data_IF_301607233329
#
_entry.id   IF_301607233329
#
_cell.length_a   1.000
_cell.length_b   1.000
_cell.length_c   1.000
_cell.angle_alpha   90.00
_cell.angle_beta   90.00
_cell.angle_gamma   90.00
#
_symmetry.space_group_name_H-M   'P 1'
#
loop_
_entity.id
_entity.type
_entity.pdbx_description
1 polymer ?
#
# COMPACT_ATOMS: atom_id res chain seq x y z
N UNK A 1 24.29 -27.36 20.48
CA UNK A 1 25.11 -28.46 20.15
C UNK A 1 24.20 -29.69 20.05
N UNK A 2 23.53 -30.16 19.28
CA UNK A 2 23.20 -31.39 19.43
C UNK A 2 23.37 -32.42 19.93
N UNK A 3 23.38 -32.93 21.39
CA UNK A 3 24.49 -34.58 21.75
C UNK A 3 23.64 -35.60 20.89
N UNK A 4 24.25 -35.81 19.74
CA UNK A 4 23.73 -36.90 19.21
C UNK A 4 24.73 -38.25 19.45
N UNK A 5 23.44 -39.04 19.37
CA UNK A 5 23.87 -40.49 19.63
C UNK A 5 24.68 -41.39 18.82
N UNK A 6 26.16 -41.78 19.10
CA UNK A 6 27.04 -42.42 18.60
C UNK A 6 26.95 -43.64 17.37
N UNK A 7 25.52 -43.86 17.76
CA UNK A 7 25.10 -45.18 17.00
C UNK A 7 24.42 -44.67 15.65
N UNK A 8 24.96 -45.53 14.48
CA UNK A 8 24.86 -45.45 13.06
C UNK A 8 23.12 -45.56 12.95
N UNK A 9 22.51 -46.49 13.41
CA UNK A 9 21.09 -46.84 13.18
C UNK A 9 20.34 -45.81 14.02
N UNK A 10 20.42 -45.23 15.31
CA UNK A 10 19.80 -44.28 15.85
C UNK A 10 19.90 -43.28 14.91
N UNK A 11 20.77 -42.74 14.54
CA UNK A 11 21.55 -41.56 13.53
C UNK A 11 20.73 -41.24 12.19
N UNK A 12 19.93 -42.84 11.82
CA UNK A 12 19.76 -42.79 10.85
C UNK A 12 17.89 -42.61 10.40
N UNK A 13 17.81 -43.23 11.84
CA UNK A 13 16.06 -42.70 12.07
C UNK A 13 16.00 -41.52 12.75
N UNK A 14 16.74 -41.02 13.36
CA UNK A 14 16.53 -39.39 13.30
C UNK A 14 16.93 -38.72 12.35
N UNK A 15 17.86 -38.79 11.31
CA UNK A 15 17.83 -38.45 10.19
C UNK A 15 16.16 -38.61 9.11
N UNK A 16 15.95 -39.89 9.10
CA UNK A 16 14.72 -40.14 8.88
C UNK A 16 13.71 -38.81 9.53
N UNK A 17 13.48 -39.08 10.37
CA UNK A 17 12.43 -38.11 11.02
C UNK A 17 12.82 -36.68 11.15
N UNK A 18 13.79 -36.29 10.82
CA UNK A 18 13.60 -34.95 10.46
C UNK A 18 13.65 -34.67 8.89
N UNK A 19 13.95 -35.76 8.20
CA UNK A 19 13.46 -35.20 6.80
C UNK A 19 11.63 -34.90 6.87
N UNK A 20 10.91 -35.92 7.44
CA UNK A 20 9.79 -35.72 7.94
C UNK A 20 9.21 -34.27 7.98
N UNK A 21 9.74 -34.21 9.27
CA UNK A 21 9.23 -32.69 10.03
C UNK A 21 9.70 -31.58 9.01
N UNK A 22 11.10 -31.61 8.13
CA UNK A 22 11.45 -30.21 7.57
C UNK A 22 10.42 -30.53 6.08
N UNK A 23 9.85 -31.60 5.64
CA UNK A 23 9.09 -31.85 4.81
C UNK A 23 7.61 -30.91 5.20
N UNK A 24 7.13 -31.12 6.45
CA UNK A 24 6.18 -30.91 7.15
C UNK A 24 5.69 -29.27 7.17
N UNK A 25 7.04 -28.44 7.67
CA UNK A 25 7.73 -27.31 8.09
C UNK A 25 7.77 -26.50 6.36
N UNK A 26 8.00 -27.44 5.72
CA UNK A 26 7.85 -26.74 4.23
C UNK A 26 6.81 -26.52 3.36
N UNK A 27 6.26 -27.33 4.06
CA UNK A 27 4.47 -27.16 3.30
C UNK A 27 4.02 -26.13 4.20
N UNK A 28 4.01 -26.15 5.29
CA UNK A 28 3.15 -25.04 5.86
C UNK A 28 4.09 -23.67 5.77
N UNK A 29 5.34 -23.44 5.69
CA UNK A 29 5.32 -22.58 4.88
C UNK A 29 5.49 -21.80 3.66
N UNK A 30 5.11 -22.78 2.36
CA UNK A 30 4.35 -22.39 1.15
C UNK A 30 2.65 -22.07 1.59
N UNK A 31 2.01 -22.79 2.40
CA UNK A 31 0.68 -22.45 2.87
C UNK A 31 0.26 -21.11 3.11
N UNK A 32 1.38 -20.96 4.30
CA UNK A 32 1.34 -19.21 4.93
C UNK A 32 1.78 -18.14 3.76
N UNK A 33 3.31 -18.49 3.15
CA UNK A 33 2.98 -17.53 1.70
C UNK A 33 2.47 -17.78 0.67
N UNK A 34 1.40 -18.58 0.30
CA UNK A 34 0.39 -18.69 -0.50
C UNK A 34 -0.75 -17.54 0.35
N UNK A 35 -1.18 -17.67 1.25
CA UNK A 35 -2.04 -17.23 2.06
C UNK A 35 -1.44 -15.67 1.98
N UNK A 36 -0.69 -15.41 2.48
CA UNK A 36 -0.17 -13.60 2.25
C UNK A 36 -0.25 -13.28 1.05
N UNK A 37 0.34 -13.98 0.03
CA UNK A 37 0.36 -13.65 -1.31
C UNK A 37 -0.94 -13.08 -1.53
N UNK A 38 -2.12 -14.46 -1.53
CA UNK A 38 -3.80 -13.70 -1.42
C UNK A 38 -4.37 -12.66 -0.87
N UNK A 39 -4.01 -12.24 0.27
CA UNK A 39 -4.01 -11.19 0.90
C UNK A 39 -3.79 -10.04 0.28
N UNK A 40 -2.17 -9.76 -0.05
CA UNK A 40 -1.68 -8.71 -0.71
C UNK A 40 -2.31 -8.14 -1.95
N UNK A 41 -2.89 -9.55 -3.01
CA UNK A 41 -3.26 -9.32 -3.86
C UNK A 41 -4.57 -8.42 -3.63
N UNK A 42 -5.36 -9.41 -2.94
CA UNK A 42 -6.88 -8.67 -2.55
C UNK A 42 -6.68 -6.86 -1.79
N UNK A 43 -5.96 -6.54 -0.82
CA UNK A 43 -4.92 -5.38 -0.41
C UNK A 43 -5.15 -4.32 -1.88
N UNK A 44 -4.12 -4.92 -2.92
CA UNK A 44 -4.57 -4.52 -3.79
C UNK A 44 -5.84 -3.51 -4.87
N UNK A 45 -6.19 -4.69 -5.06
CA UNK A 45 -7.29 -4.65 -5.86
C UNK A 45 -8.31 -3.93 -5.07
N UNK A 46 -8.49 -4.33 -3.59
CA UNK A 46 -9.91 -3.48 -3.14
C UNK A 46 -9.39 -2.03 -2.74
N UNK A 47 -8.61 -1.51 -2.67
CA UNK A 47 -8.26 -0.32 -2.18
C UNK A 47 -9.18 0.80 -3.08
N UNK A 48 -10.19 1.48 -2.49
CA UNK A 48 -11.06 2.24 -2.79
C UNK A 48 -10.64 3.41 -3.86
N UNK A 49 -10.93 3.29 -5.28
CA UNK A 49 -10.42 4.31 -6.12
C UNK A 49 -11.38 5.68 -5.67
N UNK A 50 -10.43 6.20 -5.26
CA UNK A 50 -10.44 7.33 -4.68
C UNK A 50 -9.97 8.49 -6.14
N UNK A 51 -10.72 9.28 -6.39
CA UNK A 51 -10.89 9.83 -7.53
C UNK A 51 -9.72 11.12 -7.64
N UNK A 52 -10.17 12.25 -6.73
CA UNK A 52 -9.27 13.58 -6.49
C UNK A 52 -9.65 13.33 -4.34
N UNK A 53 -8.42 13.83 -3.85
CA UNK A 53 -8.08 14.76 -2.56
C UNK A 53 -7.79 15.89 -2.76
N UNK A 54 -8.82 16.25 -1.98
CA UNK A 54 -8.18 17.89 -1.34
C UNK A 54 -7.24 17.98 0.02
N UNK A 55 -6.47 18.82 0.16
CA UNK A 55 -5.93 19.22 0.99
C UNK A 55 -6.42 20.61 1.79
N UNK A 56 -6.06 20.44 3.06
CA UNK A 56 -6.78 21.54 3.36
C UNK A 56 -5.89 22.80 3.30
N UNK A 57 -5.70 24.05 3.41
CA UNK A 57 -4.60 25.26 3.66
C UNK A 57 -3.57 24.95 4.42
N UNK A 58 -2.63 25.07 4.09
CA UNK A 58 -1.09 25.02 5.20
C UNK A 58 -0.77 26.66 5.19
N UNK A 59 -1.51 27.39 6.41
CA UNK A 59 -1.25 28.68 6.71
C UNK A 59 0.51 28.92 7.12
N UNK A 60 1.11 29.09 6.17
CA UNK A 60 2.65 29.81 6.29
C UNK A 60 2.81 31.27 6.37
N UNK A 61 3.74 31.43 7.62
CA UNK A 61 3.52 32.79 8.33
C UNK A 61 4.22 33.70 6.84
N UNK A 62 4.86 33.44 6.17
CA UNK A 62 5.10 34.46 5.41
C UNK A 62 4.51 34.42 3.72
N UNK A 63 4.05 33.01 3.38
CA UNK A 63 3.69 32.76 1.94
C UNK A 63 2.47 33.73 1.81
N UNK A 64 2.40 32.87 0.23
CA UNK A 64 0.82 33.04 -0.34
C UNK A 64 -0.17 33.21 0.51
N UNK A 65 -1.40 33.49 0.40
CA UNK A 65 -2.61 32.93 1.20
C UNK A 65 -3.03 31.11 1.07
N UNK A 66 -3.29 30.73 1.79
CA UNK A 66 -3.19 29.71 2.30
C UNK A 66 -4.41 28.91 1.50
N UNK A 67 -4.15 28.01 0.19
CA UNK A 67 -5.16 27.75 -0.52
C UNK A 67 -5.25 26.28 0.11
N UNK A 68 -6.72 25.96 -0.67
CA UNK A 68 -6.60 24.31 -0.53
C UNK A 68 -5.80 23.77 -2.09
N UNK A 69 -5.01 22.76 -1.75
CA UNK A 69 -4.75 21.79 -3.15
C UNK A 69 -5.21 21.08 -3.07
N UNK A 70 -5.80 20.86 -4.49
CA UNK A 70 -6.25 19.35 -5.46
C UNK A 70 -5.00 18.45 -5.78
N UNK A 71 -5.39 17.20 -5.63
CA UNK A 71 -4.82 16.36 -6.49
C UNK A 71 -5.97 15.24 -6.86
N UNK A 72 -4.93 14.29 -7.54
CA UNK A 72 -5.62 12.94 -7.73
C UNK A 72 -5.58 11.96 -7.03
N UNK A 73 -6.23 11.16 -6.73
CA UNK A 73 -6.43 10.22 -5.79
C UNK A 73 -5.11 9.12 -6.11
N UNK A 74 -4.95 9.08 -6.93
CA UNK A 74 -3.15 8.27 -7.18
C UNK A 74 -1.78 8.87 -6.86
N UNK A 75 -1.55 10.52 -6.60
CA UNK A 75 -1.21 11.28 -6.29
C UNK A 75 -0.30 10.62 -5.22
N UNK A 76 1.28 10.70 -4.84
CA UNK A 76 1.81 9.53 -3.91
C UNK A 76 2.47 10.98 -3.50
N UNK A 77 2.69 11.97 -3.63
CA UNK A 77 3.18 13.46 -2.72
C UNK A 77 2.13 14.03 -2.41
N UNK A 78 0.93 13.95 -2.97
CA UNK A 78 -0.66 14.55 -2.52
C UNK A 78 -1.37 13.66 -1.70
N UNK A 79 -1.48 14.58 -0.32
CA UNK A 79 -2.26 13.73 0.65
C UNK A 79 -3.78 14.64 0.18
N UNK A 80 -4.85 14.60 1.94
CA UNK A 80 -5.79 15.39 1.64
C UNK A 80 -6.91 14.39 1.89
N UNK A 81 -8.33 14.80 2.11
CA UNK A 81 -9.24 13.82 2.63
C UNK A 81 -9.67 13.10 0.97
N UNK A 82 -10.09 12.40 1.09
CA UNK A 82 -11.28 11.84 -0.41
C UNK A 82 -12.37 12.80 -0.80
N UNK A 83 -12.38 12.92 -1.96
CA UNK A 83 -13.46 14.30 -2.74
C UNK A 83 -13.75 13.10 -3.72
N UNK A 84 -15.40 13.92 -4.29
CA UNK A 84 -15.61 13.42 -5.53
C UNK A 84 -15.37 14.26 -6.79
N UNK A 85 -15.65 14.01 -8.19
CA UNK A 85 -15.24 14.89 -9.12
C UNK A 85 -16.07 16.25 -8.99
N UNK A 86 -17.23 15.81 -8.58
CA UNK A 86 -18.11 17.43 -8.87
C UNK A 86 -17.48 17.99 -8.12
N UNK A 87 -17.11 17.85 -6.43
CA UNK A 87 -16.09 18.33 -5.53
C UNK A 87 -15.00 19.01 -5.99
N UNK A 88 -14.47 18.02 -6.80
CA UNK A 88 -13.00 18.93 -7.42
C UNK A 88 -13.19 20.20 -8.05
N UNK A 89 -14.14 19.84 -9.04
CA UNK A 89 -14.55 20.78 -9.88
C UNK A 89 -14.86 22.07 -9.28
N UNK A 90 -16.03 21.31 -8.43
CA UNK A 90 -16.39 22.99 -7.41
C UNK A 90 -15.22 24.15 -6.61
N UNK A 91 -14.08 23.00 -6.16
CA UNK A 91 -12.77 23.06 -5.37
C UNK A 91 -11.64 24.20 -6.56
N UNK A 92 -11.79 23.61 -7.57
CA UNK A 92 -11.05 24.54 -8.54
C UNK A 92 -11.78 25.84 -8.96
N UNK A 93 -12.83 25.58 -8.85
CA UNK A 93 -13.78 26.64 -9.67
C UNK A 93 -13.75 28.09 -8.14
N UNK A 94 -13.53 27.57 -6.87
CA UNK A 94 -13.20 28.22 -5.84
C UNK A 94 -11.97 28.28 -5.42
N UNK A 95 -11.02 28.31 -6.42
CA UNK A 95 -9.55 29.07 -6.39
C UNK A 95 -8.93 28.06 -5.94
N UNK A 96 -9.02 26.41 -5.40
CA UNK A 96 -8.05 25.88 -4.70
C UNK A 96 -6.94 25.71 -5.69
N UNK A 97 -5.32 25.46 -5.59
CA UNK A 97 -4.84 25.16 -6.71
C UNK A 97 -4.28 23.70 -6.87
N UNK A 98 -4.19 23.38 -8.04
CA UNK A 98 -4.16 22.08 -8.90
C UNK A 98 -2.51 22.04 -8.57
N UNK A 99 -2.18 20.97 -7.91
CA UNK A 99 -1.03 19.85 -8.20
C UNK A 99 -0.58 19.99 -9.26
N UNK A 100 0.96 21.01 -9.67
CA UNK A 100 1.50 20.50 -11.00
C UNK A 100 2.02 19.34 -11.56
N UNK A 101 2.45 18.37 -10.29
CA UNK A 101 2.88 17.08 -10.54
C UNK A 101 1.88 16.23 -11.38
N UNK A 102 0.57 16.25 -10.51
CA UNK A 102 -0.70 15.19 -11.12
C UNK A 102 -1.98 15.60 -11.76
N UNK A 103 -2.01 17.32 -12.44
CA UNK A 103 -2.72 18.01 -12.84
C UNK A 103 -3.76 17.71 -12.57
N UNK A 104 -4.84 17.57 -11.73
CA UNK A 104 -6.00 17.39 -12.03
C UNK A 104 -6.97 18.56 -12.75
N UNK A 105 -6.40 19.15 -12.79
CA UNK A 105 -6.85 20.73 -13.54
C UNK A 105 -7.34 20.46 -15.07
N UNK A 106 -6.74 19.81 -15.62
CA UNK A 106 -6.02 19.18 -17.04
C UNK A 106 -6.93 17.97 -17.22
N UNK A 107 -6.78 16.92 -15.89
CA UNK A 107 -7.95 15.81 -16.07
C UNK A 107 -9.36 16.33 -15.99
N UNK A 108 -9.81 16.58 -15.70
CA UNK A 108 -11.03 17.51 -15.29
C UNK A 108 -11.24 18.31 -16.43
N UNK A 109 -9.86 18.90 -17.58
CA UNK A 109 -10.55 19.59 -18.32
C UNK A 109 -11.08 21.02 -18.17
N UNK A 110 -10.24 22.01 -17.65
CA UNK A 110 -10.96 23.28 -16.58
C UNK A 110 -9.05 24.06 -17.24
N UNK A 111 -7.97 23.67 -17.49
CA UNK A 111 -6.78 24.22 -18.38
C UNK A 111 -6.57 23.33 -19.46
#
# INVERSE_FOLDING_TARGET
MFDLPPDVNRLRVIEQQLTIWLGHVRAAIAEAEATEALKANTRRLTKPHIPYRLRDPIRTYAGPPARHHLHTGRCDIGGGRPITREQALEALTAGAEACTFCRPDTELGIL
#
